data_IF_379640104965
#
_entry.id   IF_379640104965
#
_cell.length_a   1.000
_cell.length_b   1.000
_cell.length_c   1.000
_cell.angle_alpha   90.00
_cell.angle_beta   90.00
_cell.angle_gamma   90.00
#
_symmetry.space_group_name_H-M   'P 1'
#
loop_
_entity.id
_entity.type
_entity.pdbx_description
1 polymer ?
#
# COMPACT_ATOMS: atom_id res chain seq x y z
N UNK A 1 47.72 43.72 45.50
CA UNK A 1 46.82 42.57 45.59
C UNK A 1 45.81 43.00 44.83
N UNK A 2 45.72 42.76 43.27
CA UNK A 2 44.80 42.68 42.60
C UNK A 2 43.91 41.51 42.21
N UNK A 3 42.43 40.65 42.34
CA UNK A 3 41.78 39.61 42.74
C UNK A 3 41.87 39.22 41.33
N UNK A 4 42.17 38.19 40.66
CA UNK A 4 41.88 37.59 39.68
C UNK A 4 40.38 36.64 39.89
N UNK A 5 39.11 37.28 38.74
CA UNK A 5 37.91 36.74 39.37
C UNK A 5 37.58 35.66 38.23
N UNK A 6 37.21 34.43 38.83
CA UNK A 6 36.84 33.25 37.90
C UNK A 6 35.51 33.04 37.44
N UNK A 7 35.12 33.80 36.05
CA UNK A 7 33.76 33.28 35.93
C UNK A 7 33.60 33.59 34.32
N UNK A 8 34.31 33.27 33.35
CA UNK A 8 34.25 33.54 31.92
C UNK A 8 34.55 31.74 31.42
N UNK A 9 35.49 31.14 32.16
CA UNK A 9 35.44 29.92 31.97
C UNK A 9 34.82 28.46 31.62
N UNK A 10 33.29 28.72 32.71
CA UNK A 10 32.11 28.11 32.67
C UNK A 10 31.02 27.87 31.93
N UNK A 11 31.25 29.11 31.48
CA UNK A 11 29.83 29.66 30.81
C UNK A 11 30.02 28.82 29.11
N UNK A 12 31.30 29.09 29.10
CA UNK A 12 31.61 28.56 27.38
C UNK A 12 31.31 26.80 27.44
N UNK A 13 31.90 26.31 28.72
CA UNK A 13 31.82 24.93 28.80
C UNK A 13 30.26 24.26 28.94
N UNK A 14 29.47 25.06 29.79
CA UNK A 14 27.86 24.68 29.50
C UNK A 14 27.48 24.77 28.12
N UNK A 15 27.50 26.09 27.19
CA UNK A 15 27.25 26.50 26.03
C UNK A 15 27.90 25.20 24.97
N UNK A 16 29.52 24.29 25.09
CA UNK A 16 29.45 23.34 24.61
C UNK A 16 29.35 22.51 24.86
N UNK A 17 28.35 22.25 26.26
CA UNK A 17 27.61 21.08 26.61
C UNK A 17 26.62 20.86 25.59
N UNK A 18 26.11 22.09 25.73
CA UNK A 18 24.56 21.71 25.14
C UNK A 18 24.38 22.14 23.61
N UNK A 19 25.62 22.84 22.99
CA UNK A 19 25.71 22.19 21.72
C UNK A 19 25.99 21.00 21.32
N UNK A 20 27.03 20.19 22.19
CA UNK A 20 27.57 18.74 21.83
C UNK A 20 25.68 17.83 22.23
N UNK A 21 25.37 18.55 23.21
CA UNK A 21 24.28 17.56 23.49
C UNK A 21 22.77 17.78 22.25
N UNK A 22 22.93 19.06 21.74
CA UNK A 22 22.17 19.10 20.61
C UNK A 22 22.48 18.99 19.24
N UNK A 23 23.85 18.74 19.21
CA UNK A 23 24.50 17.43 17.80
C UNK A 23 24.27 16.42 17.76
N UNK A 24 23.95 15.55 18.87
CA UNK A 24 23.77 14.31 19.24
C UNK A 24 22.40 14.10 19.20
N UNK A 25 21.28 15.16 19.90
CA UNK A 25 20.38 14.94 19.17
C UNK A 25 19.66 15.76 17.54
N UNK A 26 20.65 16.05 17.61
CA UNK A 26 20.06 16.51 15.69
C UNK A 26 21.36 15.42 14.60
N UNK A 27 21.09 14.55 15.42
CA UNK A 27 21.38 13.07 14.47
C UNK A 27 19.91 13.06 13.54
N UNK A 28 19.26 13.45 12.74
CA UNK A 28 18.68 13.46 11.58
C UNK A 28 18.39 12.45 11.35
N UNK A 29 17.90 11.19 12.09
CA UNK A 29 17.74 9.92 11.26
C UNK A 29 17.33 9.45 10.40
N UNK A 30 17.75 9.50 9.41
CA UNK A 30 17.27 9.34 7.84
C UNK A 30 16.26 7.80 8.28
N UNK A 31 15.07 8.55 8.71
CA UNK A 31 13.64 6.78 9.17
C UNK A 31 14.00 6.90 7.55
N UNK A 32 14.27 5.92 6.37
CA UNK A 32 13.32 5.22 5.67
C UNK A 32 12.15 4.76 5.47
N UNK A 33 11.63 5.08 4.74
CA UNK A 33 9.77 4.30 4.55
C UNK A 33 10.21 2.56 4.91
N UNK A 34 11.21 1.98 5.08
CA UNK A 34 11.38 0.73 4.45
C UNK A 34 11.66 -0.05 6.39
N UNK A 35 11.77 1.18 7.19
CA UNK A 35 11.75 0.92 8.36
C UNK A 35 10.29 1.26 9.36
N UNK A 36 9.56 1.38 8.51
CA UNK A 36 8.22 1.34 9.12
C UNK A 36 7.76 0.33 9.10
N UNK A 37 6.82 -0.27 10.41
CA UNK A 37 6.06 -1.13 10.82
C UNK A 37 5.48 -2.04 9.36
N UNK A 38 4.94 -3.23 9.61
CA UNK A 38 4.08 -3.78 7.90
C UNK A 38 2.70 -2.70 7.50
N UNK A 39 2.30 -3.11 9.68
CA UNK A 39 1.09 -2.46 9.22
C UNK A 39 0.47 -0.86 8.58
N UNK A 40 1.78 0.34 8.69
CA UNK A 40 1.39 1.46 8.16
C UNK A 40 1.96 1.21 6.51
N UNK A 41 3.08 0.64 6.29
CA UNK A 41 3.07 0.70 4.98
C UNK A 41 1.84 -0.21 4.19
N UNK A 42 1.07 -1.20 4.43
CA UNK A 42 -0.04 -1.39 4.69
C UNK A 42 -1.14 -0.65 4.40
N UNK A 43 -1.22 0.70 5.13
CA UNK A 43 -2.21 1.69 5.34
C UNK A 43 -1.92 2.98 4.28
N UNK A 44 -0.58 2.95 4.19
CA UNK A 44 0.05 3.97 2.88
C UNK A 44 -0.32 2.98 1.78
N UNK A 45 -0.43 1.57 1.24
CA UNK A 45 -0.65 1.26 -0.45
C UNK A 45 -1.99 1.41 -0.18
N UNK A 46 -2.58 1.47 0.78
CA UNK A 46 -3.75 1.67 1.17
C UNK A 46 -4.78 2.52 0.08
N UNK A 47 -3.83 3.94 0.05
CA UNK A 47 -4.04 5.17 -0.50
C UNK A 47 -4.21 4.88 -2.43
N UNK A 48 -3.38 3.63 -2.69
CA UNK A 48 -2.80 3.41 -3.96
C UNK A 48 -4.28 2.73 -4.89
N UNK A 49 -3.85 2.88 -6.08
CA UNK A 49 -4.75 2.27 -6.92
C UNK A 49 -4.36 0.75 -6.79
N UNK A 50 -4.90 0.19 -7.51
CA UNK A 50 -4.48 -1.73 -7.58
C UNK A 50 -3.46 -1.68 -8.53
N UNK A 51 -3.13 -0.57 -9.83
CA UNK A 51 -2.19 -0.55 -10.74
C UNK A 51 -0.82 -0.10 -9.91
N UNK A 52 -0.55 1.14 -9.03
CA UNK A 52 0.20 1.62 -8.32
C UNK A 52 0.73 0.43 -7.13
N UNK A 53 -0.16 0.02 -6.71
CA UNK A 53 -0.25 -1.20 -5.88
C UNK A 53 1.19 -2.28 -6.60
N UNK A 54 0.69 -2.65 -7.58
CA UNK A 54 1.48 -3.52 -8.66
C UNK A 54 3.05 -3.10 -8.91
N UNK A 55 3.01 -1.64 -9.57
CA UNK A 55 4.36 -0.92 -9.43
C UNK A 55 5.16 -1.09 -7.93
N UNK A 56 4.59 -0.12 -7.12
CA UNK A 56 4.92 -0.60 -6.00
C UNK A 56 5.83 -1.96 -5.68
N UNK A 57 4.89 -2.85 -5.75
CA UNK A 57 6.28 -4.10 -5.52
C UNK A 57 7.58 -4.31 -6.32
N UNK A 58 7.68 -3.66 -7.13
CA UNK A 58 9.26 -3.64 -7.92
C UNK A 58 10.25 -2.64 -7.39
N UNK A 59 9.66 -1.99 -6.35
CA UNK A 59 10.59 -1.26 -5.34
C UNK A 59 11.74 -2.30 -4.75
N UNK A 60 11.02 -3.00 -3.87
CA UNK A 60 12.20 -3.88 -3.17
C UNK A 60 11.43 -5.18 -2.37
N UNK A 61 12.21 -5.80 -2.16
CA UNK A 61 11.40 -7.36 -1.97
C UNK A 61 10.92 -7.57 -0.44
N UNK A 62 10.61 -6.25 0.26
CA UNK A 62 9.67 -5.64 1.08
C UNK A 62 8.10 -5.54 0.70
N UNK A 63 8.77 -4.17 0.16
CA UNK A 63 6.99 -4.32 -0.82
C UNK A 63 6.63 -4.95 -1.83
N UNK A 64 7.40 -6.19 -2.13
CA UNK A 64 6.31 -7.20 -2.98
C UNK A 64 6.15 -7.80 -1.66
N UNK A 65 6.22 -8.41 -0.87
CA UNK A 65 6.01 -9.03 -0.20
C UNK A 65 4.54 -8.03 0.75
N UNK A 66 4.46 -6.77 0.94
CA UNK A 66 3.47 -6.49 1.54
C UNK A 66 2.57 -6.23 0.53
N UNK A 67 3.06 -6.10 -0.66
CA UNK A 67 1.86 -5.44 -1.90
C UNK A 67 0.98 -7.14 -2.05
N UNK A 68 1.60 -8.40 -1.76
CA UNK A 68 1.00 -9.58 -2.16
C UNK A 68 0.09 -9.76 -0.70
N UNK A 69 0.33 -8.94 0.52
CA UNK A 69 -0.53 -9.29 1.98
C UNK A 69 -2.32 -9.11 1.60
N UNK A 70 -3.05 -9.97 1.40
CA UNK A 70 -4.48 -10.17 1.56
C UNK A 70 -5.77 -8.88 1.97
N UNK A 71 -4.58 -8.38 3.57
CA UNK A 71 -5.02 -7.61 4.00
C UNK A 71 -4.95 -5.89 3.21
N UNK A 72 -4.00 -6.28 2.40
CA UNK A 72 -4.16 -5.23 1.53
C UNK A 72 -5.54 -4.94 0.70
N UNK A 73 -5.39 -5.99 0.10
CA UNK A 73 -6.47 -5.80 -1.11
C UNK A 73 -7.73 -6.06 -0.42
N UNK A 74 -7.72 -6.65 0.66
CA UNK A 74 -9.14 -6.62 0.94
C UNK A 74 -9.78 -5.18 1.34
N UNK A 75 -8.71 -4.07 1.92
CA UNK A 75 -9.15 -2.79 2.02
C UNK A 75 -9.02 -1.91 0.97
N UNK A 76 -7.97 -2.18 -0.19
CA UNK A 76 -8.51 -1.44 -1.50
C UNK A 76 -10.16 -1.95 -1.83
N UNK A 77 -10.43 -3.20 -2.05
CA UNK A 77 -11.64 -3.70 -2.43
C UNK A 77 -12.78 -3.16 -1.61
N UNK A 78 -12.91 -2.74 -0.13
CA UNK A 78 -13.51 -2.56 0.55
C UNK A 78 -13.74 -0.67 -0.25
N UNK A 79 -12.82 -0.27 -0.21
CA UNK A 79 -13.02 1.31 0.21
C UNK A 79 -13.41 1.49 -1.50
N UNK A 80 -12.91 0.66 -2.82
CA UNK A 80 -13.75 1.07 -4.18
C UNK A 80 -15.11 0.28 -3.99
N UNK A 81 -15.46 -0.71 -3.59
CA UNK A 81 -16.77 -1.12 -4.18
C UNK A 81 -17.75 -1.63 -3.03
N UNK A 82 -17.81 -0.77 -1.72
CA UNK A 82 -18.02 -0.77 -0.09
C UNK A 82 -18.89 -2.58 0.31
N UNK A 83 -17.97 -3.08 -0.43
CA UNK A 83 -18.38 -4.81 -0.13
C UNK A 83 -16.88 -5.42 0.24
N UNK A 84 -17.53 -6.67 0.74
CA UNK A 84 -16.42 -7.68 1.15
C UNK A 84 -16.36 -9.18 0.36
N UNK A 85 -15.15 -9.51 0.39
CA UNK A 85 -15.13 -10.33 -0.97
C UNK A 85 -15.29 -11.64 -0.59
N UNK A 86 -15.83 -12.46 0.77
CA UNK A 86 -16.15 -13.63 1.92
C UNK A 86 -15.30 -14.01 2.17
N UNK A 87 -14.82 -15.57 2.36
CA UNK A 87 -13.62 -15.90 3.20
C UNK A 87 -12.89 -16.85 2.33
N UNK A 88 -11.21 -17.04 2.67
CA UNK A 88 -9.90 -17.24 2.22
C UNK A 88 -10.11 -17.07 0.67
N UNK A 89 -8.73 -15.90 0.79
CA UNK A 89 -8.73 -14.85 -0.58
C UNK A 89 -6.84 -15.25 -0.91
N UNK A 90 -6.18 -15.53 -1.92
CA UNK A 90 -5.25 -14.96 -1.90
C UNK A 90 -5.58 -13.44 -3.17
N UNK A 91 -3.91 -12.88 -3.43
CA UNK A 91 -4.02 -11.19 -4.10
C UNK A 91 -4.73 -11.76 -5.65
N UNK A 92 -4.29 -12.88 -6.10
CA UNK A 92 -5.30 -13.20 -7.58
C UNK A 92 -6.84 -13.22 -7.34
N UNK A 93 -7.20 -13.59 -6.31
CA UNK A 93 -8.35 -13.75 -6.20
C UNK A 93 -9.68 -11.86 -6.66
N UNK A 94 -8.55 -11.30 -5.94
CA UNK A 94 -9.17 -9.77 -5.57
C UNK A 94 -8.71 -9.34 -7.04
N UNK A 95 -8.03 -9.84 -7.79
CA UNK A 95 -7.52 -8.84 -8.97
C UNK A 95 -8.37 -9.68 -9.64
N UNK A 96 -9.13 -10.81 -10.05
CA UNK A 96 -9.62 -11.14 -10.93
C UNK A 96 -11.60 -10.38 -10.50
N UNK A 97 -11.82 -10.12 -9.16
CA UNK A 97 -12.82 -9.27 -8.79
C UNK A 97 -13.22 -8.36 -8.93
N UNK A 98 -11.78 -7.56 -9.06
CA UNK A 98 -11.64 -6.11 -9.35
C UNK A 98 -12.10 -5.48 -10.95
N UNK A 99 -11.14 -6.60 -11.63
CA UNK A 99 -11.71 -6.62 -12.88
C UNK A 99 -13.23 -6.65 -13.49
N UNK A 100 -13.56 -7.71 -12.95
CA UNK A 100 -15.14 -8.33 -12.87
C UNK A 100 -16.14 -7.02 -12.59
N UNK A 101 -15.58 -6.60 -11.39
CA UNK A 101 -16.56 -5.22 -10.93
C UNK A 101 -16.52 -4.06 -11.42
N UNK A 102 -15.30 -3.66 -12.19
CA UNK A 102 -14.90 -2.54 -12.81
C UNK A 102 -15.83 -3.21 -14.58
N UNK A 103 -15.58 -4.02 -14.50
CA UNK A 103 -16.54 -4.18 -16.04
C UNK A 103 -18.07 -4.15 -16.00
N UNK A 104 -18.32 -4.40 -15.11
CA UNK A 104 -19.64 -4.66 -14.99
C UNK A 104 -20.48 -3.10 -14.26
N UNK A 105 -19.43 -2.35 -13.92
CA UNK A 105 -19.91 -1.04 -13.68
C UNK A 105 -19.68 -0.05 -15.26
N UNK A 106 -18.68 0.05 -16.20
CA UNK A 106 -18.48 -0.12 -17.48
C UNK A 106 -19.83 -0.32 -18.20
N UNK A 107 -19.79 -1.56 -18.30
CA UNK A 107 -21.33 -2.30 -19.08
C UNK A 107 -22.46 -1.51 -18.80
N UNK A 108 -22.75 -1.50 -16.76
CA UNK A 108 -23.68 -0.56 -17.03
C UNK A 108 -24.08 0.99 -17.48
N UNK A 109 -22.86 1.23 -16.93
CA UNK A 109 -22.63 2.94 -17.76
C UNK A 109 -23.16 3.28 -19.00
N UNK A 110 -22.31 2.51 -19.90
CA UNK A 110 -22.37 2.68 -21.08
C UNK A 110 -23.94 1.85 -21.89
N UNK A 111 -24.53 1.74 -21.40
CA UNK A 111 -25.76 1.16 -21.64
C UNK A 111 -25.32 0.13 -22.19
N UNK A 112 -24.89 -0.99 -22.29
CA UNK A 112 -24.02 -1.72 -23.50
C UNK A 112 -24.85 -3.63 -22.97
N UNK A 113 -25.83 -3.66 -24.54
CA UNK A 113 -26.73 -5.20 -23.17
C UNK A 113 -25.62 -6.02 -23.51
N UNK A 114 -25.77 -6.51 -22.10
CA UNK A 114 -25.06 -7.50 -21.66
C UNK A 114 -24.42 -8.63 -22.33
N UNK A 115 -25.58 -9.41 -23.16
CA UNK A 115 -25.95 -10.17 -23.65
C UNK A 115 -25.00 -10.50 -24.91
N UNK A 116 -23.63 -9.14 -25.05
CA UNK A 116 -23.02 -9.42 -26.65
C UNK A 116 -21.62 -9.03 -26.07
N UNK A 117 -21.37 -8.74 -24.82
CA UNK A 117 -20.06 -8.06 -24.32
C UNK A 117 -19.27 -9.67 -24.58
N UNK A 118 -18.29 -9.92 -25.37
CA UNK A 118 -17.41 -11.01 -25.24
C UNK A 118 -16.25 -10.47 -24.48
N UNK A 119 -15.84 -10.79 -23.82
CA UNK A 119 -14.94 -10.07 -23.06
C UNK A 119 -13.64 -9.80 -23.28
N UNK A 120 -12.62 -8.75 -23.13
CA UNK A 120 -11.91 -7.92 -24.22
C UNK A 120 -10.91 -9.20 -23.08
N UNK A 121 -9.48 -9.45 -23.88
CA UNK A 121 -8.82 -10.71 -23.34
C UNK A 121 -7.90 -9.73 -22.19
N UNK A 122 -7.63 -8.35 -21.99
CA UNK A 122 -7.27 -7.99 -21.41
C UNK A 122 -7.99 -8.16 -19.82
N UNK A 123 -8.72 -8.43 -19.41
CA UNK A 123 -9.96 -8.61 -18.68
C UNK A 123 -10.80 -10.15 -18.48
N UNK A 124 -10.37 -11.01 -19.06
CA UNK A 124 -10.09 -12.45 -18.95
C UNK A 124 -8.94 -12.58 -17.67
N UNK A 125 -9.53 -13.21 -16.40
CA UNK A 125 -8.66 -13.46 -15.40
C UNK A 125 -7.61 -14.84 -16.04
N UNK A 126 -6.15 -14.17 -15.95
CA UNK A 126 -5.57 -15.31 -16.26
C UNK A 126 -5.55 -16.54 -15.42
N UNK A 127 -6.71 -17.49 -15.20
CA UNK A 127 -6.94 -18.38 -14.85
C UNK A 127 -5.85 -19.78 -14.94
N UNK A 128 -5.54 -19.82 -14.10
CA UNK A 128 -4.42 -21.52 -14.08
C UNK A 128 -5.07 -22.30 -14.73
N UNK A 129 -4.96 -22.78 -15.97
CA UNK A 129 -5.43 -23.76 -16.78
C UNK A 129 -5.08 -25.14 -16.17
N UNK A 130 -6.15 -25.67 -15.60
CA UNK A 130 -6.82 -26.86 -15.28
C UNK A 130 -8.01 -27.46 -14.52
N UNK A 131 -8.29 -26.49 -13.96
CA UNK A 131 -9.65 -26.77 -12.99
C UNK A 131 -10.74 -25.78 -13.02
N UNK A 132 -12.62 -25.82 -13.47
CA UNK A 132 -13.29 -24.83 -13.46
C UNK A 132 -13.70 -24.51 -14.73
N UNK A 133 -14.46 -25.03 -15.43
CA UNK A 133 -15.85 -24.86 -16.25
C UNK A 133 -16.67 -23.83 -15.21
N UNK A 134 -16.75 -23.24 -14.24
CA UNK A 134 -17.72 -22.85 -13.77
C UNK A 134 -18.90 -21.53 -14.98
N UNK A 135 -19.98 -22.23 -15.25
CA UNK A 135 -21.10 -21.92 -15.89
C UNK A 135 -21.56 -21.23 -14.82
N UNK A 136 -21.25 -19.19 -15.55
CA UNK A 136 -21.87 -18.52 -14.92
C UNK A 136 -23.66 -19.19 -15.58
N UNK A 137 -24.57 -19.07 -14.87
CA UNK A 137 -25.90 -19.74 -15.13
C UNK A 137 -26.43 -17.75 -14.62
N UNK A 138 -26.50 -16.89 -15.72
CA UNK A 138 -27.21 -15.79 -15.35
C UNK A 138 -28.59 -16.01 -15.25
N UNK A 139 -29.32 -15.92 -14.18
CA UNK A 139 -30.62 -16.36 -13.76
C UNK A 139 -31.24 -14.82 -14.07
N UNK A 140 -32.79 -14.62 -14.65
CA UNK A 140 -33.47 -13.32 -15.03
C UNK A 140 -33.84 -12.37 -13.67
#
# INVERSE_FOLDING_TARGET
MMHLSPTQSNKDMVAYKFLSLSTLFTTKAKTSINHLPEELIIRIFSFLSPQEVNHAQSVCQNWEKIGNKTALWDRLYRRDFKSKMGEKKTKQDYIGRYKLKKYQIFVKTKKIDSSYSLLPISFLPLVNRRENVARFKLTD
#
